data_IF_325707489941
#
_entry.id   IF_325707489941
#
_cell.length_a   1.000
_cell.length_b   1.000
_cell.length_c   1.000
_cell.angle_alpha   90.00
_cell.angle_beta   90.00
_cell.angle_gamma   90.00
#
_symmetry.space_group_name_H-M   'P 1'
#
loop_
_entity.id
_entity.type
_entity.pdbx_description
1 polymer ?
#
# COMPACT_ATOMS: atom_id res chain seq x y z
N UNK A 1 14.27 10.35 -7.80
CA UNK A 1 13.08 11.26 -7.03
C UNK A 1 12.78 10.28 -5.47
N UNK A 2 13.11 10.56 -3.90
CA UNK A 2 13.02 9.83 -3.06
C UNK A 2 11.82 9.27 -3.02
N UNK A 3 10.72 8.39 -3.03
CA UNK A 3 9.37 8.25 -3.09
C UNK A 3 9.19 8.82 -1.53
N UNK A 4 8.54 10.13 -1.22
CA UNK A 4 7.81 10.02 -0.04
C UNK A 4 6.54 9.25 0.71
N UNK A 5 6.63 8.13 0.37
CA UNK A 5 6.43 6.89 0.85
C UNK A 5 5.34 7.69 2.23
N UNK A 6 3.79 7.91 1.92
CA UNK A 6 3.60 8.31 3.11
C UNK A 6 3.16 7.56 4.37
N UNK A 7 2.77 7.73 5.57
CA UNK A 7 3.04 6.30 6.52
C UNK A 7 2.03 5.57 6.25
N UNK A 8 0.84 6.11 5.47
CA UNK A 8 -0.25 5.01 5.28
C UNK A 8 0.26 4.53 3.52
N UNK A 9 1.32 4.54 3.25
CA UNK A 9 1.90 3.47 2.45
C UNK A 9 2.67 2.70 2.57
N UNK A 10 3.35 2.59 3.63
CA UNK A 10 4.11 1.79 4.60
C UNK A 10 3.23 0.65 5.15
N UNK A 11 2.18 1.09 5.91
CA UNK A 11 0.96 0.37 6.51
C UNK A 11 0.09 -0.45 6.01
N UNK A 12 -0.48 0.03 4.40
CA UNK A 12 -0.69 -0.77 3.35
C UNK A 12 0.19 -1.94 3.20
N UNK A 13 1.43 -1.42 2.76
CA UNK A 13 2.87 -2.08 2.24
C UNK A 13 2.91 -3.50 3.50
N UNK A 14 2.37 -3.38 4.63
CA UNK A 14 2.93 -4.37 5.69
C UNK A 14 1.47 -5.06 5.67
N UNK A 15 0.11 -4.60 5.57
CA UNK A 15 -0.89 -5.38 5.34
C UNK A 15 -0.98 -6.22 4.25
N UNK A 16 -0.37 -5.62 3.22
CA UNK A 16 0.19 -6.73 1.92
C UNK A 16 1.16 -7.57 2.08
N UNK A 17 2.16 -7.52 3.00
CA UNK A 17 2.91 -8.43 3.37
C UNK A 17 2.23 -9.81 4.05
N UNK A 18 1.45 -9.60 5.21
CA UNK A 18 0.17 -10.14 6.41
C UNK A 18 -0.27 -10.76 5.61
N UNK A 19 -0.70 -10.53 4.77
CA UNK A 19 -2.13 -10.90 3.49
C UNK A 19 -1.66 -11.99 3.12
N UNK A 20 -3.33 -13.45 3.80
CA UNK A 20 -2.77 -14.61 3.81
C UNK A 20 -3.67 -14.93 2.03
N UNK A 21 -4.65 -14.17 1.85
CA UNK A 21 -5.40 -14.35 0.71
C UNK A 21 -5.34 -13.23 -0.10
N UNK A 22 -5.74 -14.00 -1.58
CA UNK A 22 -5.91 -12.53 -2.84
C UNK A 22 -6.65 -11.45 -2.90
N UNK A 23 -7.50 -11.53 -1.87
CA UNK A 23 -8.68 -10.67 -1.80
C UNK A 23 -8.06 -9.54 -0.74
N UNK A 24 -7.26 -9.74 0.27
CA UNK A 24 -6.46 -8.96 1.69
C UNK A 24 -5.47 -8.50 0.21
N UNK A 25 -4.54 -8.84 -0.19
CA UNK A 25 -3.83 -8.63 -0.95
C UNK A 25 -4.25 -7.21 -2.28
N UNK A 26 -5.50 -7.31 -2.67
CA UNK A 26 -6.22 -6.88 -3.43
C UNK A 26 -6.40 -5.61 -2.88
N UNK A 27 -7.13 -5.10 -1.70
CA UNK A 27 -7.42 -4.36 -0.87
C UNK A 27 -6.00 -3.66 -0.29
N UNK A 28 -5.14 -4.20 0.20
CA UNK A 28 -3.37 -3.35 0.40
C UNK A 28 -3.31 -2.94 -0.68
N UNK A 29 -2.79 -3.71 -2.01
CA UNK A 29 -2.24 -2.95 -3.16
C UNK A 29 -3.22 -1.72 -3.67
N UNK A 30 -4.70 -1.47 -3.16
CA UNK A 30 -5.53 -0.48 -4.21
C UNK A 30 -5.04 0.49 -2.68
N UNK A 31 -5.02 0.30 -1.74
CA UNK A 31 -4.62 1.38 -0.25
C UNK A 31 -2.91 2.18 -1.12
N UNK A 32 -2.45 1.09 -0.94
CA UNK A 32 -0.76 1.45 -1.61
C UNK A 32 -1.06 2.30 -3.07
N UNK A 33 -1.67 2.05 -3.74
CA UNK A 33 -2.19 2.99 -5.04
C UNK A 33 -2.55 4.10 -4.73
N UNK A 34 -3.76 4.30 -3.45
CA UNK A 34 -4.69 5.88 -3.27
C UNK A 34 -3.76 6.59 -2.81
N UNK A 35 -2.29 6.15 -2.19
CA UNK A 35 -1.25 6.95 -0.95
C UNK A 35 -0.48 7.31 -1.89
N UNK A 36 0.07 7.04 -3.24
CA UNK A 36 1.05 7.64 -4.24
C UNK A 36 0.17 8.64 -4.46
N UNK A 37 1.29 9.85 -4.20
CA UNK A 37 1.07 11.16 -4.44
C UNK A 37 0.89 11.74 -6.55
N UNK A 38 0.29 11.83 -6.76
CA UNK A 38 0.09 12.05 -7.85
C UNK A 38 0.75 13.97 -8.53
N UNK A 39 2.04 14.00 -8.61
CA UNK A 39 2.65 15.21 -8.80
C UNK A 39 4.02 15.09 -9.80
#
# INVERSE_FOLDING_TARGET
MPANLTPQYLEAEQRYREAQTLQEKLSALKEMLATIPKH
#
